data_IF_894825452336
#
_entry.id   IF_894825452336
#
_cell.length_a   1.000
_cell.length_b   1.000
_cell.length_c   1.000
_cell.angle_alpha   90.00
_cell.angle_beta   90.00
_cell.angle_gamma   90.00
#
_symmetry.space_group_name_H-M   'P 1'
#
loop_
_entity.id
_entity.type
_entity.pdbx_description
1 polymer ?
#
# COMPACT_ATOMS: atom_id res chain seq x y z
N UNK A 1 30.33 -26.24 -14.89
CA UNK A 1 30.56 -25.46 -14.18
C UNK A 1 30.71 -24.42 -14.22
N UNK A 2 30.39 -23.33 -15.00
CA UNK A 2 31.43 -22.11 -15.99
C UNK A 2 30.88 -21.01 -14.96
N UNK A 3 31.87 -20.28 -14.42
CA UNK A 3 32.04 -19.24 -13.70
C UNK A 3 31.77 -17.99 -14.60
N UNK A 4 30.32 -17.60 -14.69
CA UNK A 4 30.57 -16.36 -15.21
C UNK A 4 31.14 -14.76 -14.69
N UNK A 5 32.21 -14.34 -15.44
CA UNK A 5 33.10 -13.74 -14.81
C UNK A 5 32.13 -11.90 -14.04
N UNK A 6 32.95 -12.08 -13.41
CA UNK A 6 32.39 -10.55 -12.49
C UNK A 6 32.64 -9.26 -13.46
N UNK A 7 31.35 -8.94 -13.90
CA UNK A 7 31.29 -8.05 -14.87
C UNK A 7 32.04 -6.49 -13.75
N UNK A 8 32.73 -6.06 -13.80
CA UNK A 8 33.28 -4.27 -13.15
C UNK A 8 32.19 -3.62 -13.49
N UNK A 9 31.23 -3.01 -11.83
CA UNK A 9 30.34 -1.97 -12.87
C UNK A 9 31.32 -0.68 -13.98
N UNK A 10 31.12 -0.92 -14.78
CA UNK A 10 31.24 -0.08 -16.16
C UNK A 10 30.08 0.87 -15.87
N UNK A 11 30.34 1.95 -15.87
CA UNK A 11 29.37 3.15 -15.95
C UNK A 11 28.39 2.70 -16.96
N UNK A 12 27.11 3.02 -16.97
CA UNK A 12 26.08 2.43 -18.05
C UNK A 12 26.37 3.54 -18.90
N UNK A 13 27.12 3.84 -19.91
CA UNK A 13 27.41 4.56 -21.36
C UNK A 13 26.25 5.54 -21.46
N UNK A 14 26.58 6.59 -22.65
CA UNK A 14 25.73 7.43 -22.86
C UNK A 14 25.38 6.48 -23.73
N UNK A 15 23.26 6.37 -23.60
CA UNK A 15 23.07 5.41 -24.64
C UNK A 15 21.65 5.17 -23.25
N UNK A 16 21.78 5.62 -22.06
CA UNK A 16 20.81 4.81 -20.76
C UNK A 16 19.68 5.73 -21.25
N UNK A 17 18.83 4.56 -21.05
CA UNK A 17 17.25 4.65 -21.07
C UNK A 17 16.35 4.36 -20.10
N UNK A 18 15.41 4.98 -19.70
CA UNK A 18 14.70 5.26 -18.52
C UNK A 18 13.69 3.72 -19.05
N UNK A 19 13.57 2.66 -18.12
CA UNK A 19 12.46 1.03 -18.31
C UNK A 19 13.64 0.11 -19.18
N UNK A 20 14.75 0.53 -18.99
CA UNK A 20 16.06 -1.32 -19.58
C UNK A 20 16.65 -1.03 -18.87
N UNK A 21 16.79 -0.77 -17.63
CA UNK A 21 17.78 -1.36 -16.74
C UNK A 21 17.26 -1.85 -15.01
N UNK A 22 17.62 -2.42 -14.25
CA UNK A 22 17.85 -2.98 -13.16
C UNK A 22 18.85 -3.24 -12.49
N UNK A 23 18.42 -2.71 -11.05
CA UNK A 23 19.22 -2.86 -9.90
C UNK A 23 19.11 -3.63 -9.00
N UNK A 24 19.81 -5.39 -8.78
CA UNK A 24 19.93 -5.91 -7.54
C UNK A 24 20.33 -6.27 -6.05
N UNK A 25 20.26 -5.88 -5.47
CA UNK A 25 20.86 -5.23 -4.71
C UNK A 25 21.79 -6.46 -3.71
N UNK A 26 22.62 -6.25 -3.61
CA UNK A 26 23.69 -8.15 -3.54
C UNK A 26 23.86 -7.82 -2.05
N UNK A 27 23.96 -6.48 -1.10
CA UNK A 27 24.72 -6.22 0.02
C UNK A 27 23.75 -6.67 1.26
N UNK A 28 23.71 -7.35 2.15
CA UNK A 28 22.78 -7.75 3.01
C UNK A 28 21.76 -6.78 3.16
N UNK A 29 21.44 -5.33 3.42
CA UNK A 29 20.95 -4.55 3.56
C UNK A 29 21.57 -2.91 2.79
N UNK A 30 20.85 -2.29 2.77
CA UNK A 30 21.78 -0.93 1.96
C UNK A 30 20.08 0.50 2.32
N UNK A 31 20.95 1.19 2.35
CA UNK A 31 19.66 2.59 2.90
C UNK A 31 19.79 3.04 1.58
N UNK A 32 18.43 3.26 0.67
CA UNK A 32 17.82 4.10 0.13
C UNK A 32 17.75 5.55 0.09
N UNK A 33 18.16 6.45 0.11
CA UNK A 33 17.88 7.73 0.32
C UNK A 33 17.11 8.96 -0.76
N UNK A 34 16.21 9.53 -0.04
CA UNK A 34 15.50 10.45 -0.45
C UNK A 34 16.31 11.17 -1.52
N UNK A 35 17.55 11.74 -1.18
CA UNK A 35 18.25 12.65 -2.14
C UNK A 35 19.56 12.16 -2.23
N UNK A 36 20.29 12.38 -3.68
CA UNK A 36 22.09 11.68 -3.75
C UNK A 36 22.68 12.05 -2.42
N UNK A 37 22.36 13.26 -1.98
CA UNK A 37 23.47 13.86 -1.30
C UNK A 37 23.17 14.12 0.29
N UNK A 38 21.58 13.64 0.42
CA UNK A 38 21.46 13.55 1.77
C UNK A 38 20.91 12.23 2.75
N UNK A 39 21.37 12.92 4.42
CA UNK A 39 21.32 11.56 4.85
C UNK A 39 19.57 11.15 5.37
N UNK A 40 18.82 10.96 4.56
CA UNK A 40 17.26 11.23 4.81
C UNK A 40 17.34 9.59 4.42
N UNK A 41 16.72 9.08 4.83
CA UNK A 41 16.54 7.37 4.35
C UNK A 41 15.38 7.54 3.78
N UNK A 42 14.78 6.82 2.66
CA UNK A 42 13.63 7.04 2.29
C UNK A 42 12.96 5.21 2.84
N UNK A 43 14.01 4.29 2.44
CA UNK A 43 13.45 2.90 2.92
C UNK A 43 14.98 2.19 2.76
N UNK A 44 14.89 1.18 3.59
CA UNK A 44 16.71 -0.13 3.86
C UNK A 44 15.82 -1.14 2.39
N UNK A 45 16.67 -1.17 1.81
CA UNK A 45 16.43 -2.50 1.36
C UNK A 45 17.35 -3.88 1.44
N UNK A 46 16.58 -4.94 0.64
CA UNK A 46 17.28 -6.44 1.35
C UNK A 46 17.98 -6.86 0.37
N UNK A 47 19.24 -8.20 0.74
CA UNK A 47 19.82 -8.54 -0.48
C UNK A 47 18.66 -9.49 -1.51
N UNK A 48 19.08 -9.33 -2.86
CA UNK A 48 18.20 -10.02 -3.42
C UNK A 48 16.42 -9.00 -4.52
N UNK A 49 16.74 -7.46 -3.15
CA UNK A 49 15.41 -6.57 -3.83
C UNK A 49 15.93 -6.26 -5.51
N UNK A 50 14.80 -5.99 -6.33
CA UNK A 50 15.30 -5.59 -7.20
C UNK A 50 14.38 -4.80 -8.09
N UNK A 51 15.38 -3.79 -8.25
CA UNK A 51 14.69 -2.13 -8.82
C UNK A 51 14.80 -1.59 -9.56
N UNK A 52 14.14 -0.89 -10.42
CA UNK A 52 13.73 -0.24 -12.09
C UNK A 52 15.00 1.04 -11.89
N UNK A 53 16.18 0.95 -12.45
CA UNK A 53 16.90 2.21 -12.82
C UNK A 53 16.24 3.61 -13.73
N UNK A 54 16.15 4.34 -13.31
CA UNK A 54 15.40 5.75 -13.54
C UNK A 54 16.36 5.90 -14.10
N UNK A 55 17.79 6.37 -14.07
CA UNK A 55 18.75 7.46 -14.30
C UNK A 55 20.21 7.16 -13.65
N UNK A 56 20.95 6.98 -14.42
CA UNK A 56 22.58 6.71 -14.20
C UNK A 56 23.26 8.16 -13.56
N UNK A 57 23.10 8.23 -12.36
CA UNK A 57 23.77 9.70 -11.44
C UNK A 57 25.65 10.16 -11.76
N UNK A 58 26.06 9.00 -11.62
CA UNK A 58 27.60 9.06 -11.94
C UNK A 58 27.92 8.55 -10.60
N UNK A 59 29.27 8.42 -10.45
CA UNK A 59 29.95 8.50 -8.91
C UNK A 59 29.01 7.17 -8.02
N UNK A 60 28.71 6.16 -8.85
CA UNK A 60 28.02 5.12 -7.71
C UNK A 60 26.92 5.06 -7.23
N UNK A 61 26.12 6.34 -7.73
CA UNK A 61 24.70 6.40 -7.90
C UNK A 61 23.60 6.34 -8.70
N UNK A 62 22.67 5.75 -8.45
CA UNK A 62 21.35 5.27 -9.22
C UNK A 62 20.61 5.93 -8.57
N UNK A 63 19.87 6.67 -9.45
CA UNK A 63 18.10 7.17 -8.99
C UNK A 63 17.20 5.96 -9.39
N UNK A 64 16.57 5.32 -8.73
CA UNK A 64 15.71 3.66 -8.77
C UNK A 64 14.37 4.37 -8.52
N UNK A 65 13.33 3.69 -8.98
CA UNK A 65 12.30 3.75 -8.39
C UNK A 65 11.91 2.81 -7.55
N UNK A 66 11.14 3.50 -6.52
CA UNK A 66 10.86 2.50 -4.71
C UNK A 66 9.38 2.93 -4.67
N UNK A 67 9.00 1.74 -5.28
CA UNK A 67 7.03 1.99 -5.32
C UNK A 67 6.86 2.87 -5.93
N UNK A 68 5.95 4.00 -5.67
CA UNK A 68 4.93 4.92 -6.18
C UNK A 68 5.93 6.50 -6.30
N UNK A 69 7.43 6.37 -5.81
CA UNK A 69 8.37 7.45 -5.83
C UNK A 69 9.68 7.00 -6.42
N UNK A 70 10.59 8.15 -6.38
CA UNK A 70 12.34 8.05 -6.41
C UNK A 70 12.57 7.79 -5.38
N UNK A 71 13.56 7.16 -5.18
CA UNK A 71 14.79 6.74 -4.23
C UNK A 71 16.40 7.28 -4.90
N UNK A 72 17.50 7.27 -4.33
CA UNK A 72 18.54 7.42 -4.49
C UNK A 72 19.32 6.34 -3.92
N UNK A 73 20.10 5.30 -4.80
CA UNK A 73 20.92 3.92 -4.60
C UNK A 73 22.52 4.04 -4.58
N UNK A 74 23.24 4.23 -3.32
CA UNK A 74 24.70 3.96 -3.71
C UNK A 74 25.03 2.66 -4.41
N UNK A 75 25.14 2.29 -5.36
CA UNK A 75 25.46 1.20 -6.18
C UNK A 75 27.04 0.57 -5.82
N UNK A 76 27.87 0.99 -5.72
CA UNK A 76 29.10 0.89 -5.42
C UNK A 76 28.92 -0.14 -4.20
N UNK A 77 29.17 -1.39 -4.03
CA UNK A 77 29.41 -2.60 -3.52
C UNK A 77 28.02 -3.08 -2.77
N UNK A 78 27.20 -2.32 -3.00
CA UNK A 78 25.43 -2.66 -2.58
C UNK A 78 24.71 -3.43 -3.21
N UNK A 79 24.73 -3.03 -5.29
CA UNK A 79 24.15 -3.96 -5.90
C UNK A 79 24.85 -3.87 -7.68
N UNK A 80 24.24 -5.07 -8.16
CA UNK A 80 24.31 -5.10 -9.12
C UNK A 80 23.19 -4.85 -10.59
N UNK A 81 23.69 -3.71 -11.36
CA UNK A 81 23.21 -3.08 -12.20
C UNK A 81 23.27 -3.52 -14.03
N UNK A 82 21.90 -4.49 -14.19
CA UNK A 82 22.06 -4.78 -15.76
C UNK A 82 20.88 -4.12 -16.78
N UNK A 83 21.41 -5.16 -17.82
CA UNK A 83 19.96 -4.55 -18.74
C UNK A 83 18.85 -5.38 -18.31
N UNK A 84 17.62 -5.19 -18.39
CA UNK A 84 16.48 -6.21 -17.76
C UNK A 84 15.90 -6.99 -19.46
N UNK A 85 15.93 -7.64 -18.94
CA UNK A 85 15.01 -8.87 -20.19
C UNK A 85 13.86 -7.79 -20.19
N UNK A 86 13.29 -8.62 -21.70
CA UNK A 86 11.48 -8.35 -22.09
C UNK A 86 10.65 -8.83 -20.82
N UNK A 87 9.97 -7.94 -20.30
CA UNK A 87 8.73 -8.05 -19.52
C UNK A 87 9.90 -8.07 -18.26
N UNK A 88 10.83 -7.82 -17.87
CA UNK A 88 11.46 -7.37 -16.69
C UNK A 88 10.55 -6.42 -15.45
N UNK A 89 10.72 -5.37 -16.59
CA UNK A 89 10.71 -4.02 -15.78
C UNK A 89 9.07 -3.87 -15.43
N UNK A 90 8.28 -4.50 -16.16
CA UNK A 90 7.28 -4.66 -16.29
C UNK A 90 6.79 -5.82 -14.62
N UNK A 91 7.19 -6.38 -14.48
CA UNK A 91 7.19 -7.46 -13.20
C UNK A 91 7.68 -6.68 -12.04
N UNK A 92 9.11 -6.24 -12.15
CA UNK A 92 9.54 -5.30 -11.05
C UNK A 92 8.57 -4.03 -10.69
N UNK A 93 7.74 -3.52 -11.73
CA UNK A 93 7.05 -2.49 -11.13
C UNK A 93 5.55 -2.70 -10.64
N UNK A 94 5.00 -3.91 -11.09
CA UNK A 94 4.06 -4.74 -10.42
C UNK A 94 4.13 -5.34 -9.13
N UNK A 95 5.31 -6.05 -8.83
CA UNK A 95 5.91 -6.27 -7.33
C UNK A 95 5.87 -5.06 -6.65
N UNK A 96 6.25 -4.12 -6.71
CA UNK A 96 6.51 -2.67 -6.13
C UNK A 96 5.61 -1.95 -5.30
N UNK A 97 4.12 -2.06 -6.82
CA UNK A 97 2.90 -1.64 -6.56
C UNK A 97 2.21 -2.34 -5.32
N UNK A 98 2.15 -3.79 -5.70
CA UNK A 98 1.31 -4.63 -5.32
C UNK A 98 2.18 -4.37 -3.71
N UNK A 99 3.48 -4.57 -3.39
CA UNK A 99 4.38 -4.24 -2.07
C UNK A 99 3.75 -2.57 -1.33
N UNK A 100 3.68 -1.92 -2.35
CA UNK A 100 3.05 0.27 -1.68
C UNK A 100 1.57 -0.25 -1.38
N UNK A 101 0.87 -0.91 -2.14
CA UNK A 101 -0.73 -1.72 -1.84
C UNK A 101 -0.84 -2.10 -0.40
N UNK A 102 0.13 -3.51 0.10
CA UNK A 102 0.27 -3.90 0.95
C UNK A 102 0.55 -3.25 2.25
N UNK A 103 1.24 -2.79 2.26
CA UNK A 103 2.17 -1.35 2.99
C UNK A 103 0.93 -0.68 3.37
N UNK A 104 0.26 0.21 2.15
CA UNK A 104 -0.97 1.01 2.39
C UNK A 104 -1.81 0.10 3.73
N UNK A 105 -2.70 -0.60 3.28
CA UNK A 105 -3.38 -1.30 3.42
C UNK A 105 -3.29 -1.83 5.12
N UNK A 106 -1.79 -2.35 5.66
CA UNK A 106 -1.54 -2.46 7.23
C UNK A 106 -1.62 -1.41 7.44
N UNK A 107 -0.82 -0.24 7.19
CA UNK A 107 -1.32 1.12 7.94
C UNK A 107 -2.36 2.06 7.99
N UNK A 108 -3.47 1.59 7.10
CA UNK A 108 -4.76 2.12 7.41
C UNK A 108 -5.47 0.60 8.27
N UNK A 109 -5.51 -0.34 8.55
CA UNK A 109 -6.00 -1.27 9.40
C UNK A 109 -5.04 -0.95 10.60
N UNK A 110 -4.15 -0.54 10.72
CA UNK A 110 -3.36 -0.44 11.92
C UNK A 110 -4.05 1.19 12.90
N UNK A 111 -3.93 1.90 11.81
CA UNK A 111 -4.69 3.65 12.25
C UNK A 111 -6.05 2.95 12.68
N UNK A 112 -7.11 2.17 12.26
CA UNK A 112 -8.68 1.99 12.86
C UNK A 112 -8.72 1.47 13.59
N UNK A 113 -7.79 0.36 13.93
CA UNK A 113 -7.81 -0.40 15.68
C UNK A 113 -7.57 0.46 16.70
N UNK A 114 -7.08 1.44 16.64
CA UNK A 114 -6.74 2.31 17.31
C UNK A 114 -7.86 3.15 18.08
N UNK A 115 -9.07 3.23 17.45
CA UNK A 115 -10.29 3.50 17.73
C UNK A 115 -11.54 2.76 18.62
N UNK A 116 -10.99 1.68 18.31
CA UNK A 116 -11.74 0.43 19.17
C UNK A 116 -11.78 0.64 20.49
N UNK A 117 -13.18 0.33 20.73
CA UNK A 117 -13.77 1.33 22.28
C UNK A 117 -14.34 2.14 22.20
N UNK A 118 -13.63 3.01 21.36
CA UNK A 118 -14.42 4.66 20.92
C UNK A 118 -15.98 4.93 20.94
N UNK A 119 -16.42 5.92 21.20
CA UNK A 119 -17.79 6.20 21.18
C UNK A 119 -18.83 5.83 20.01
N UNK A 120 -19.85 5.36 19.53
CA UNK A 120 -20.88 5.41 18.44
C UNK A 120 -21.51 6.94 18.81
N UNK A 121 -22.02 7.61 17.98
CA UNK A 121 -22.78 8.52 17.61
C UNK A 121 -23.26 8.49 15.89
N UNK A 122 -24.73 8.61 16.44
CA UNK A 122 -25.28 8.55 14.60
C UNK A 122 -25.53 10.22 14.44
N UNK A 123 -24.95 9.83 13.08
CA UNK A 123 -24.01 11.52 12.02
C UNK A 123 -22.90 11.73 12.71
N UNK A 124 -22.85 11.32 13.57
CA UNK A 124 -20.74 11.71 14.10
C UNK A 124 -19.89 11.17 13.14
N UNK A 125 -18.98 11.65 13.27
CA UNK A 125 -17.30 11.87 11.82
C UNK A 125 -16.29 11.48 12.83
N UNK A 126 -16.30 11.96 14.07
CA UNK A 126 -14.85 11.83 14.57
C UNK A 126 -14.87 10.55 15.92
N UNK A 127 -14.61 9.38 15.38
CA UNK A 127 -14.23 8.34 16.50
C UNK A 127 -13.61 8.77 17.84
N UNK A 128 -13.13 9.76 17.83
CA UNK A 128 -12.66 10.29 19.34
C UNK A 128 -14.03 11.15 20.46
N UNK A 129 -14.80 11.44 20.02
CA UNK A 129 -16.11 12.04 20.42
C UNK A 129 -17.46 11.60 19.92
N UNK A 130 -17.01 10.67 19.18
CA UNK A 130 -18.48 9.38 18.27
C UNK A 130 -18.46 9.59 16.95
N UNK A 131 -18.75 8.33 16.48
CA UNK A 131 -19.19 8.23 15.04
C UNK A 131 -20.22 7.08 14.73
N UNK A 132 -20.44 7.55 13.40
CA UNK A 132 -21.25 6.33 12.89
C UNK A 132 -20.19 5.31 12.28
N UNK A 133 -20.98 4.35 11.49
CA UNK A 133 -20.30 3.35 10.33
C UNK A 133 -19.90 3.92 8.96
N UNK A 134 -20.31 5.18 8.51
CA UNK A 134 -19.62 5.88 7.55
C UNK A 134 -18.73 6.96 7.70
N UNK A 135 -19.16 7.63 8.93
CA UNK A 135 -18.14 8.35 9.61
C UNK A 135 -16.80 7.91 9.68
N UNK A 136 -16.93 6.96 10.83
CA UNK A 136 -15.37 6.07 10.96
C UNK A 136 -14.48 6.00 9.56
N UNK A 137 -15.49 5.31 8.91
CA UNK A 137 -14.77 4.63 7.07
C UNK A 137 -14.03 5.74 6.81
N UNK A 138 -14.85 6.99 6.56
CA UNK A 138 -14.62 8.28 6.29
C UNK A 138 -13.79 8.68 6.83
N UNK A 139 -13.28 8.49 8.61
CA UNK A 139 -12.39 9.32 9.19
C UNK A 139 -11.19 8.84 8.91
N UNK A 140 -11.37 7.56 8.78
CA UNK A 140 -9.46 6.47 9.03
C UNK A 140 -8.99 6.84 7.49
N UNK A 141 -10.10 6.29 6.32
CA UNK A 141 -9.01 6.71 5.07
C UNK A 141 -8.95 8.06 4.78
N UNK A 142 -9.44 9.42 5.34
CA UNK A 142 -9.23 10.51 5.04
C UNK A 142 -7.56 10.84 5.99
N UNK A 143 -7.73 10.50 6.97
CA UNK A 143 -6.74 10.40 8.41
C UNK A 143 -5.44 9.45 8.24
N UNK A 144 -6.02 8.35 7.89
CA UNK A 144 -4.74 7.51 7.11
C UNK A 144 -3.89 7.29 6.20
N UNK A 145 -4.76 7.82 4.85
CA UNK A 145 -3.86 7.96 3.84
C UNK A 145 -4.43 9.24 2.66
N UNK A 146 -5.03 9.89 3.36
CA UNK A 146 -5.73 11.30 2.50
C UNK A 146 -6.71 11.52 1.50
N UNK A 147 -7.51 10.09 1.77
CA UNK A 147 -8.24 9.46 0.67
C UNK A 147 -9.85 10.36 1.20
N UNK A 148 -10.45 11.05 0.68
CA UNK A 148 -12.18 11.28 0.87
C UNK A 148 -12.86 10.33 0.40
N UNK A 149 -13.63 9.48 1.58
CA UNK A 149 -14.90 9.15 1.13
C UNK A 149 -15.78 10.02 1.26
N UNK A 150 -17.10 9.62 0.56
CA UNK A 150 -18.68 10.30 0.72
C UNK A 150 -18.96 9.94 2.41
N UNK A 151 -19.93 10.50 2.72
CA UNK A 151 -20.88 10.83 3.71
C UNK A 151 -21.11 9.66 4.49
N UNK A 152 -22.25 9.21 3.70
CA UNK A 152 -23.35 7.96 3.57
C UNK A 152 -22.42 6.97 3.05
N UNK A 153 -22.59 5.72 4.10
CA UNK A 153 -22.43 4.12 3.51
C UNK A 153 -22.94 4.02 2.00
N UNK A 154 -24.04 4.13 1.56
CA UNK A 154 -24.49 4.36 0.24
C UNK A 154 -23.67 4.92 -0.79
N UNK A 155 -23.33 6.15 -0.40
CA UNK A 155 -22.07 6.46 -1.43
C UNK A 155 -20.81 6.38 -1.78
N UNK A 156 -20.30 5.93 -0.53
CA UNK A 156 -19.51 5.23 0.09
C UNK A 156 -19.60 3.86 -1.05
N UNK A 157 -20.38 3.42 -0.96
CA UNK A 157 -20.67 1.62 -2.18
C UNK A 157 -20.47 1.89 -3.64
N UNK A 158 -20.13 3.18 -4.19
CA UNK A 158 -19.98 3.70 -5.71
C UNK A 158 -18.46 4.11 -5.56
N UNK A 159 -17.78 4.13 -4.43
CA UNK A 159 -16.36 4.80 -4.59
C UNK A 159 -15.23 3.57 -4.33
N UNK A 160 -14.77 3.41 -5.44
CA UNK A 160 -13.98 2.26 -5.86
C UNK A 160 -14.04 1.19 -6.40
N UNK A 161 -13.72 0.00 -6.76
CA UNK A 161 -13.66 -1.20 -7.43
C UNK A 161 -14.57 -2.19 -6.53
N UNK A 162 -15.65 -2.84 -7.26
CA UNK A 162 -16.15 -3.65 -7.03
C UNK A 162 -15.68 -4.72 -6.94
N UNK A 163 -15.42 -5.75 -5.64
CA UNK A 163 -14.74 -6.97 -5.86
C UNK A 163 -15.43 -7.89 -5.46
N UNK A 164 -15.21 -9.49 -5.91
CA UNK A 164 -15.51 -10.98 -4.97
C UNK A 164 -14.86 -10.66 -3.37
N UNK A 165 -16.06 -11.52 -2.82
CA UNK A 165 -15.30 -12.16 -1.19
C UNK A 165 -13.90 -12.85 -1.37
N UNK A 166 -13.59 -13.52 -2.29
CA UNK A 166 -12.15 -14.14 -2.87
C UNK A 166 -11.21 -13.15 -2.41
N UNK A 167 -11.35 -11.78 -3.36
CA UNK A 167 -10.20 -10.63 -3.70
C UNK A 167 -10.35 -10.02 -2.28
N UNK A 168 -10.98 -10.08 -1.00
CA UNK A 168 -11.37 -9.04 0.01
C UNK A 168 -9.17 -8.98 0.55
N UNK A 169 -9.37 -7.93 0.79
CA UNK A 169 -7.60 -7.31 1.44
C UNK A 169 -7.99 -6.30 2.66
N UNK A 170 -7.23 -6.48 3.64
CA UNK A 170 -7.42 -5.77 4.23
C UNK A 170 -7.59 -4.14 3.69
N UNK A 171 -8.17 -3.26 4.58
CA UNK A 171 -8.57 -1.94 4.52
C UNK A 171 -10.09 -1.73 3.41
N UNK A 172 -10.52 -3.23 2.75
CA UNK A 172 -11.55 -3.38 1.98
C UNK A 172 -12.87 -2.86 2.44
N UNK A 173 -13.89 -2.23 2.27
CA UNK A 173 -15.16 -1.82 2.68
C UNK A 173 -16.14 -2.85 2.54
N UNK A 174 -16.96 -3.29 3.56
CA UNK A 174 -18.28 -4.39 3.24
C UNK A 174 -19.16 -3.52 3.63
N UNK A 175 -20.02 -3.33 2.66
CA UNK A 175 -21.18 -3.10 2.54
C UNK A 175 -22.23 -3.59 2.69
N UNK A 176 -23.40 -3.56 3.84
CA UNK A 176 -24.49 -4.17 4.51
C UNK A 176 -25.95 -3.52 4.04
N UNK A 177 -27.06 -4.22 4.17
CA UNK A 177 -28.37 -3.55 3.59
C UNK A 177 -29.46 -4.71 3.51
N UNK A 178 -30.37 -3.74 3.08
CA UNK A 178 -31.37 -4.94 2.35
C UNK A 178 -31.76 -4.16 0.97
N UNK A 179 -32.02 -5.18 -0.42
CA UNK A 179 -32.00 -5.11 -1.46
C UNK A 179 -31.20 -4.15 -1.81
N UNK A 180 -31.43 -2.90 -2.13
CA UNK A 180 -30.73 -1.87 -3.20
C UNK A 180 -30.03 -1.17 -2.06
N UNK A 181 -30.96 -1.07 -0.89
CA UNK A 181 -30.71 -0.18 0.72
C UNK A 181 -29.79 -0.50 1.22
N UNK A 182 -28.63 0.33 1.41
CA UNK A 182 -27.23 0.18 1.67
C UNK A 182 -27.50 1.19 2.80
N UNK A 183 -27.65 0.46 4.17
CA UNK A 183 -27.56 0.93 5.80
C UNK A 183 -25.92 1.23 6.75
N UNK A 184 -25.59 -0.12 6.41
CA UNK A 184 -24.29 -0.28 7.12
C UNK A 184 -22.91 -0.83 6.07
N UNK A 185 -22.09 -0.12 6.41
CA UNK A 185 -20.63 -0.35 6.23
C UNK A 185 -19.60 -0.81 7.35
N UNK A 186 -18.25 -2.08 7.50
CA UNK A 186 -17.53 -2.18 8.00
C UNK A 186 -16.23 -2.05 6.94
N UNK A 187 -15.01 -1.71 7.68
CA UNK A 187 -13.26 -2.63 7.21
C UNK A 187 -13.00 -3.45 7.24
N UNK A 188 -12.96 -4.19 6.54
CA UNK A 188 -12.08 -5.82 6.47
C UNK A 188 -10.56 -5.72 7.00
N UNK A 189 -10.03 -6.17 7.84
CA UNK A 189 -8.83 -6.32 8.69
C UNK A 189 -8.11 -7.24 8.61
N UNK A 190 -8.31 -8.33 7.74
CA UNK A 190 -7.65 -9.52 7.32
C UNK A 190 -8.79 -10.89 8.61
N UNK A 191 -8.37 -12.19 7.84
CA UNK A 191 -8.73 -12.74 8.69
C UNK A 191 -10.20 -13.41 8.98
N UNK A 192 -10.88 -12.74 7.95
CA UNK A 192 -12.42 -12.66 8.18
C UNK A 192 -12.86 -11.74 9.05
N UNK A 193 -12.15 -10.93 9.65
CA UNK A 193 -12.43 -9.85 10.87
C UNK A 193 -13.39 -8.57 10.15
N UNK A 194 -13.57 -7.57 10.72
CA UNK A 194 -13.71 -6.35 10.35
C UNK A 194 -13.80 -5.78 11.35
N UNK A 195 -13.60 -4.13 11.26
CA UNK A 195 -14.02 -3.11 12.44
C UNK A 195 -15.30 -2.23 11.82
N UNK A 196 -15.65 -1.72 12.42
CA UNK A 196 -17.44 -1.09 12.85
C UNK A 196 -17.87 -0.34 13.67
N UNK A 197 -17.99 0.94 13.78
CA UNK A 197 -18.94 1.43 14.16
C UNK A 197 -20.26 0.74 14.28
N UNK A 198 -20.92 0.39 15.76
CA UNK A 198 -21.87 -0.54 15.77
C UNK A 198 -22.92 0.36 16.39
N UNK A 199 -24.32 0.20 16.63
CA UNK A 199 -25.51 1.02 17.52
C UNK A 199 -26.03 -0.17 18.55
N UNK A 200 -25.28 -1.43 18.60
CA UNK A 200 -25.94 -2.52 19.34
C UNK A 200 -25.34 -2.41 20.70
N UNK A 201 -24.33 -1.56 20.77
CA UNK A 201 -23.34 -1.51 21.98
C UNK A 201 -22.97 -0.04 22.15
N UNK A 202 -23.20 0.76 20.84
CA UNK A 202 -22.89 1.93 21.27
C UNK A 202 -21.54 2.81 20.93
N UNK A 203 -20.69 1.39 20.07
CA UNK A 203 -18.78 1.59 20.27
C UNK A 203 -18.85 1.15 18.70
N UNK A 204 -17.57 1.47 18.83
CA UNK A 204 -16.30 1.28 17.43
C UNK A 204 -15.99 -0.06 18.39
N UNK A 205 -15.80 -1.40 17.19
CA UNK A 205 -16.09 -2.46 17.66
C UNK A 205 -14.93 -3.53 16.89
N UNK A 206 -14.33 -4.46 17.19
CA UNK A 206 -13.79 -5.36 17.03
C UNK A 206 -14.74 -6.73 16.70
N UNK A 207 -15.08 -7.01 15.15
CA UNK A 207 -15.37 -8.29 15.30
C UNK A 207 -14.87 -9.64 14.45
N UNK A 208 -14.77 -10.60 15.47
CA UNK A 208 -14.52 -12.07 15.17
C UNK A 208 -15.14 -12.51 13.90
N UNK A 209 -15.27 -12.86 12.83
CA UNK A 209 -15.81 -13.36 11.84
C UNK A 209 -16.87 -12.23 10.78
N UNK A 210 -17.38 -12.79 10.23
CA UNK A 210 -18.35 -11.52 9.03
C UNK A 210 -19.57 -12.61 9.41
N UNK A 211 -20.51 -12.23 10.13
CA UNK A 211 -21.69 -12.84 10.78
C UNK A 211 -22.47 -12.51 9.90
N UNK A 212 -22.80 -11.82 8.84
CA UNK A 212 -23.31 -11.33 8.01
C UNK A 212 -22.89 -11.18 6.54
N UNK A 213 -23.25 -12.04 5.21
CA UNK A 213 -22.77 -11.67 4.10
C UNK A 213 -23.18 -9.91 3.41
N UNK A 214 -21.96 -9.22 3.07
CA UNK A 214 -22.30 -8.19 2.74
C UNK A 214 -23.38 -8.18 1.27
N UNK A 215 -23.67 -7.48 1.39
CA UNK A 215 -24.11 -6.58 0.00
C UNK A 215 -23.72 -6.54 -1.55
N UNK A 216 -22.43 -5.84 -0.77
CA UNK A 216 -21.32 -5.38 -1.94
C UNK A 216 -19.89 -5.05 -0.93
N UNK A 217 -18.80 -5.62 -1.75
CA UNK A 217 -17.61 -5.38 -1.37
C UNK A 217 -16.93 -4.31 -2.31
N UNK A 218 -16.19 -3.92 -1.81
CA UNK A 218 -15.57 -2.37 -2.21
C UNK A 218 -14.12 -2.24 -1.99
N UNK A 219 -12.80 -2.15 -2.73
CA UNK A 219 -11.48 -1.69 -2.66
C UNK A 219 -11.77 -0.36 -3.59
N UNK A 220 -11.12 0.30 -2.26
CA UNK A 220 -10.57 1.54 -2.65
C UNK A 220 -9.01 1.98 -2.90
N UNK A 221 -8.46 0.90 -2.72
CA UNK A 221 -7.05 1.01 -3.26
C UNK A 221 -5.98 0.26 -4.22
N UNK A 222 -6.99 -0.08 -4.89
CA UNK A 222 -6.87 -1.04 -5.98
C UNK A 222 -7.01 -2.60 -5.48
#
# INVERSE_FOLDING_TARGET
>A
MTAVPMTSMAAIGPGFKTGTYIATITAESVNINKTKDGEDVLTTAKAGSVFEVLEDLGNGWMKIRVNDTEGYLPVSGNAEVEEAEAGEIEQVQKEAIESSNSYKRQQLVSYALQFVGGPYRYGGSDPHTGTDCSGFTRYVYQHGLGISLSRSSGSQASQGTAISASQMQPGDLLFYGSGKSINHVAMYIGDGKIVHASTEQQALRFLTGITKNPVKIVSVLG
#
